data_IF_529168333717
#
_entry.id   IF_529168333717
#
_cell.length_a   1.000
_cell.length_b   1.000
_cell.length_c   1.000
_cell.angle_alpha   90.00
_cell.angle_beta   90.00
_cell.angle_gamma   90.00
#
_symmetry.space_group_name_H-M   'P 1'
#
loop_
_entity.id
_entity.type
_entity.pdbx_description
1 polymer ?
#
# COMPACT_ATOMS: atom_id res chain seq x y z
N UNK A 1 22.78 -36.71 -55.31
CA UNK A 1 23.09 -37.08 -54.23
C UNK A 1 22.78 -36.24 -53.17
N UNK A 2 21.18 -36.03 -52.60
CA UNK A 2 20.71 -35.17 -51.97
C UNK A 2 20.89 -35.55 -50.24
N UNK A 3 20.86 -34.57 -49.73
CA UNK A 3 20.73 -33.98 -48.71
C UNK A 3 19.40 -32.92 -47.68
N UNK A 4 18.57 -33.66 -47.54
CA UNK A 4 17.15 -32.63 -47.05
C UNK A 4 17.95 -32.58 -45.27
N UNK A 5 17.55 -31.50 -44.89
CA UNK A 5 18.03 -31.23 -43.50
C UNK A 5 16.52 -30.42 -42.73
N UNK A 6 16.23 -31.51 -42.26
CA UNK A 6 14.64 -31.17 -41.85
C UNK A 6 14.52 -29.97 -40.47
N UNK A 7 14.47 -28.97 -40.73
CA UNK A 7 14.72 -27.80 -39.69
C UNK A 7 13.53 -28.23 -38.49
N UNK A 8 13.29 -28.88 -37.24
CA UNK A 8 12.65 -28.84 -36.40
C UNK A 8 12.68 -27.71 -35.85
N UNK A 9 11.69 -26.88 -35.65
CA UNK A 9 11.50 -25.45 -35.21
C UNK A 9 10.96 -26.03 -33.35
N UNK A 10 11.33 -25.47 -32.82
CA UNK A 10 10.67 -25.62 -31.39
C UNK A 10 9.46 -24.29 -30.75
N UNK A 11 8.30 -24.87 -31.65
CA UNK A 11 7.10 -24.46 -30.77
C UNK A 11 7.25 -23.69 -29.09
N UNK A 12 7.04 -22.42 -28.95
CA UNK A 12 7.40 -21.88 -27.62
C UNK A 12 5.96 -21.72 -26.73
N UNK A 13 5.91 -22.79 -26.01
CA UNK A 13 5.04 -23.36 -24.82
C UNK A 13 4.11 -21.80 -24.29
N UNK A 14 3.40 -21.41 -24.97
CA UNK A 14 2.46 -20.42 -24.37
C UNK A 14 0.90 -21.11 -23.77
N UNK A 15 1.04 -22.34 -23.65
CA UNK A 15 -0.25 -23.40 -23.98
C UNK A 15 -0.33 -23.47 -22.52
N UNK A 16 0.95 -23.44 -21.66
CA UNK A 16 0.66 -24.23 -20.47
C UNK A 16 0.12 -23.72 -19.07
N UNK A 17 -0.70 -22.51 -19.31
CA UNK A 17 -1.26 -21.95 -17.99
C UNK A 17 -2.76 -21.65 -18.15
N UNK A 18 -3.50 -22.35 -18.80
CA UNK A 18 -4.95 -22.21 -19.01
C UNK A 18 -5.73 -23.99 -18.51
N UNK A 19 -5.10 -24.28 -17.84
CA UNK A 19 -5.41 -26.06 -17.28
C UNK A 19 -5.72 -25.92 -15.50
N UNK A 20 -4.49 -25.05 -15.13
CA UNK A 20 -4.64 -25.27 -13.47
C UNK A 20 -6.05 -24.86 -12.52
N UNK A 21 -6.70 -24.05 -13.04
CA UNK A 21 -7.68 -23.15 -12.16
C UNK A 21 -8.90 -23.86 -11.89
N UNK A 22 -9.34 -25.15 -12.03
CA UNK A 22 -10.42 -26.01 -12.50
C UNK A 22 -10.16 -26.71 -11.10
N UNK A 23 -9.38 -27.51 -10.10
CA UNK A 23 -9.37 -28.29 -9.10
C UNK A 23 -9.25 -27.88 -7.81
N UNK A 24 -9.47 -26.90 -7.99
CA UNK A 24 -8.48 -26.55 -6.31
C UNK A 24 -10.24 -26.15 -5.98
N UNK A 25 -11.35 -25.86 -6.80
CA UNK A 25 -12.46 -25.62 -6.12
C UNK A 25 -13.13 -27.40 -5.15
N UNK A 26 -12.76 -28.32 -5.39
CA UNK A 26 -13.11 -29.50 -5.16
C UNK A 26 -12.68 -30.09 -3.96
N UNK A 27 -11.54 -29.61 -3.75
CA UNK A 27 -10.82 -30.05 -2.91
C UNK A 27 -11.10 -29.20 -0.91
N UNK A 28 -11.11 -28.15 -1.32
CA UNK A 28 -11.66 -27.66 0.00
C UNK A 28 -13.08 -28.04 0.89
N UNK A 29 -14.20 -28.63 0.14
CA UNK A 29 -15.02 -29.24 0.50
C UNK A 29 -14.87 -30.64 1.23
N UNK A 30 -14.07 -31.68 0.95
CA UNK A 30 -13.45 -32.75 1.77
C UNK A 30 -12.82 -32.73 2.64
N UNK A 31 -12.04 -31.55 2.87
CA UNK A 31 -11.46 -31.60 4.63
C UNK A 31 -12.12 -30.69 5.32
N UNK A 32 -13.25 -29.96 4.84
CA UNK A 32 -14.75 -29.95 5.87
C UNK A 32 -15.15 -30.93 6.51
N UNK A 33 -15.25 -32.07 6.29
CA UNK A 33 -15.63 -33.03 6.21
C UNK A 33 -15.01 -34.26 7.58
N UNK A 34 -14.13 -34.27 7.51
CA UNK A 34 -13.21 -35.24 8.23
C UNK A 34 -12.20 -34.37 9.89
N UNK A 35 -13.18 -33.32 10.16
CA UNK A 35 -12.26 -32.29 11.41
C UNK A 35 -13.69 -32.78 12.15
N UNK A 36 -13.18 -33.61 12.98
CA UNK A 36 -13.53 -33.96 14.46
C UNK A 36 -12.98 -33.12 15.58
N UNK A 37 -13.12 -32.30 16.23
CA UNK A 37 -13.21 -31.51 17.54
C UNK A 37 -12.46 -32.42 18.36
N UNK A 38 -11.09 -32.39 18.47
CA UNK A 38 -10.06 -32.94 19.94
C UNK A 38 -10.37 -31.53 20.91
N UNK A 39 -11.41 -32.11 21.64
CA UNK A 39 -11.32 -30.81 23.18
C UNK A 39 -10.33 -31.37 23.79
N UNK A 40 -9.58 -30.22 23.94
CA UNK A 40 -8.93 -30.18 25.49
C UNK A 40 -7.20 -29.97 24.93
N UNK A 41 -6.24 -28.91 24.31
CA UNK A 41 -5.49 -28.32 25.01
C UNK A 41 -5.39 -26.73 25.56
N UNK A 42 -5.55 -26.55 26.76
CA UNK A 42 -6.11 -24.90 26.71
C UNK A 42 -3.68 -24.35 26.11
N UNK A 43 -3.72 -23.50 25.04
CA UNK A 43 -2.12 -23.05 25.12
C UNK A 43 -3.01 -21.77 25.09
N UNK A 44 -2.72 -21.16 26.57
CA UNK A 44 -3.04 -19.32 26.69
C UNK A 44 -2.00 -18.89 25.98
N UNK A 45 -2.02 -17.35 25.19
CA UNK A 45 -0.94 -16.83 24.77
C UNK A 45 -0.70 -16.83 23.13
N UNK A 46 -1.38 -17.30 22.16
CA UNK A 46 -1.33 -16.47 20.79
C UNK A 46 -1.95 -15.21 20.45
N UNK A 47 -1.80 -13.85 20.51
CA UNK A 47 -2.12 -12.79 20.52
C UNK A 47 -1.49 -12.90 18.35
N UNK A 48 -3.83 -12.81 18.67
CA UNK A 48 -3.87 -12.86 16.94
C UNK A 48 -3.16 -11.73 16.91
N UNK A 49 -2.54 -11.64 15.69
CA UNK A 49 -2.42 -10.28 15.05
C UNK A 49 -3.28 -9.59 14.01
N UNK A 50 -4.09 -9.04 14.78
CA UNK A 50 -5.40 -8.45 14.24
C UNK A 50 -4.59 -8.11 12.86
N UNK A 51 -4.97 -8.81 11.53
CA UNK A 51 -5.19 -8.43 10.18
C UNK A 51 -5.40 -7.12 10.32
N UNK A 52 -4.87 -6.04 9.71
CA UNK A 52 -5.42 -4.44 10.22
C UNK A 52 -6.31 -4.42 8.59
N UNK A 53 -7.16 -3.69 8.25
CA UNK A 53 -8.53 -3.97 7.19
C UNK A 53 -7.40 -3.47 6.26
N UNK A 54 -7.12 -3.76 4.99
CA UNK A 54 -6.61 -3.68 3.57
C UNK A 54 -7.30 -2.33 3.28
N UNK A 55 -6.67 -1.32 3.35
CA UNK A 55 -7.51 0.04 2.24
C UNK A 55 -8.00 -0.86 0.87
N UNK A 56 -9.19 -0.37 0.95
CA UNK A 56 -9.59 -0.94 -0.60
C UNK A 56 -9.41 0.34 -1.27
N UNK A 57 -8.36 0.55 -2.37
CA UNK A 57 -8.68 1.26 -3.79
C UNK A 57 -9.62 1.37 -4.50
N UNK A 58 -10.48 2.48 -5.09
CA UNK A 58 -11.46 2.32 -6.52
C UNK A 58 -10.94 2.15 -7.63
N UNK A 59 -11.61 2.30 -8.56
CA UNK A 59 -11.35 2.32 -10.37
C UNK A 59 -11.55 3.42 -10.42
N UNK A 60 -10.49 4.69 -11.18
CA UNK A 60 -11.05 6.42 -11.57
C UNK A 60 -11.62 6.30 -12.68
N UNK A 61 -12.21 6.81 -13.24
CA UNK A 61 -12.66 6.81 -14.76
C UNK A 61 -11.91 7.27 -15.46
N UNK A 62 -11.04 8.78 -15.11
CA UNK A 62 -10.31 8.98 -16.19
C UNK A 62 -8.74 7.74 -16.41
N UNK A 63 -8.27 7.77 -17.68
CA UNK A 63 -7.30 6.94 -18.54
C UNK A 63 -5.89 6.72 -17.87
N UNK A 64 -5.92 8.29 -17.41
CA UNK A 64 -4.67 8.33 -16.76
C UNK A 64 -4.21 7.75 -15.30
N UNK A 65 -5.22 8.24 -14.73
CA UNK A 65 -5.56 7.87 -13.12
C UNK A 65 -5.85 6.25 -13.12
N UNK A 66 -6.46 5.49 -14.04
CA UNK A 66 -6.52 4.15 -13.63
C UNK A 66 -4.96 3.55 -13.81
N UNK A 67 -4.49 4.06 -14.95
CA UNK A 67 -2.69 3.74 -15.62
C UNK A 67 -1.92 3.45 -13.87
N UNK A 68 -2.28 5.15 -13.53
CA UNK A 68 -1.39 5.23 -12.01
C UNK A 68 -1.77 4.25 -11.17
N UNK A 69 -3.10 4.66 -10.99
CA UNK A 69 -3.59 3.32 -9.77
C UNK A 69 -3.77 2.22 -10.13
N UNK A 70 -3.30 1.45 -11.29
CA UNK A 70 -3.24 0.07 -11.52
C UNK A 70 -1.44 -0.13 -11.42
N UNK A 71 -0.65 0.62 -12.33
CA UNK A 71 0.33 0.28 -11.65
C UNK A 71 1.36 0.27 -10.57
N UNK A 72 0.48 0.81 -9.44
CA UNK A 72 0.70 1.56 -8.69
C UNK A 72 0.32 0.25 -7.47
N UNK A 73 -0.38 -0.55 -7.93
CA UNK A 73 -1.34 -1.67 -7.24
C UNK A 73 -0.47 -2.84 -7.17
N UNK A 74 -0.09 -3.21 -8.95
CA UNK A 74 0.82 -3.96 -9.04
C UNK A 74 1.87 -3.92 -8.05
N UNK A 75 2.67 -3.12 -8.19
CA UNK A 75 4.29 -2.49 -7.62
C UNK A 75 4.16 -2.75 -5.78
N UNK A 76 2.89 -2.46 -5.10
CA UNK A 76 2.67 -2.63 -3.90
C UNK A 76 2.28 -4.62 -3.91
N UNK A 77 1.54 -4.85 -5.01
CA UNK A 77 1.51 -6.38 -4.91
C UNK A 77 3.09 -7.39 -4.47
N UNK A 78 3.97 -6.92 -5.74
CA UNK A 78 5.24 -6.86 -5.89
C UNK A 78 6.10 -6.86 -3.94
N UNK A 79 5.99 -5.35 -3.98
CA UNK A 79 6.82 -5.37 -2.20
C UNK A 79 6.12 -6.03 -1.29
N UNK A 80 4.93 -6.55 -1.84
CA UNK A 80 4.37 -7.47 -0.33
C UNK A 80 4.82 -9.02 -0.94
N UNK A 81 4.52 -9.50 -1.87
CA UNK A 81 5.40 -10.59 -2.33
C UNK A 81 6.75 -10.61 -1.42
N UNK A 82 8.02 -9.85 -2.27
CA UNK A 82 9.37 -9.74 -1.48
C UNK A 82 8.90 -9.75 0.19
N UNK A 83 8.01 -8.67 0.61
CA UNK A 83 7.65 -8.67 2.30
C UNK A 83 7.40 -10.09 2.39
N UNK A 84 7.06 -10.75 2.05
CA UNK A 84 6.64 -12.33 2.82
C UNK A 84 7.56 -13.08 3.07
N UNK A 85 8.75 -13.08 2.01
CA UNK A 85 10.35 -13.97 2.08
C UNK A 85 11.03 -13.13 3.17
N UNK A 86 10.79 -11.93 3.49
CA UNK A 86 11.60 -11.54 4.78
C UNK A 86 11.07 -11.59 6.10
N UNK A 87 11.97 -12.34 7.36
CA UNK A 87 11.59 -12.56 8.58
C UNK A 87 12.73 -11.55 9.52
N UNK A 88 11.83 -10.59 8.96
CA UNK A 88 12.47 -9.07 9.90
C UNK A 88 11.44 -8.53 10.33
N UNK A 89 10.94 -8.52 11.64
CA UNK A 89 9.84 -8.16 12.10
C UNK A 89 9.51 -6.32 11.71
N UNK A 90 10.95 -5.59 12.11
CA UNK A 90 11.13 -3.89 11.46
C UNK A 90 10.78 -3.33 10.25
N UNK A 91 11.55 -4.18 9.27
CA UNK A 91 11.14 -4.00 7.60
C UNK A 91 9.67 -4.58 7.33
N UNK A 92 9.48 -5.47 7.78
CA UNK A 92 7.58 -5.98 7.82
C UNK A 92 6.80 -4.92 8.03
N UNK A 93 7.12 -4.11 8.99
CA UNK A 93 6.26 -3.50 9.50
C UNK A 93 6.22 -1.88 9.05
N UNK A 94 7.33 -1.45 8.28
CA UNK A 94 7.89 -0.38 7.70
C UNK A 94 6.93 -0.58 6.19
N UNK A 95 7.50 -1.52 5.86
CA UNK A 95 6.48 -2.11 4.29
C UNK A 95 4.67 -2.25 4.56
N UNK A 96 4.36 -2.33 5.44
CA UNK A 96 2.71 -2.48 5.74
C UNK A 96 2.42 -1.00 5.86
N UNK A 97 3.31 -0.01 6.29
CA UNK A 97 3.29 1.56 6.45
C UNK A 97 3.08 2.00 5.13
N UNK A 98 4.20 1.66 4.71
CA UNK A 98 4.18 2.03 3.09
C UNK A 98 3.60 1.83 2.16
N UNK A 99 2.64 0.42 2.30
CA UNK A 99 1.42 -0.13 1.50
C UNK A 99 0.28 0.57 1.82
N UNK A 100 -0.12 1.25 3.00
CA UNK A 100 -1.04 1.62 3.59
C UNK A 100 -1.15 3.43 3.08
N UNK A 101 -0.21 3.96 3.56
CA UNK A 101 0.28 5.76 3.14
C UNK A 101 -0.10 5.54 0.83
N UNK A 102 1.15 4.54 0.46
CA UNK A 102 0.69 4.42 -0.77
C UNK A 102 -0.83 3.88 -1.47
N UNK A 103 -1.40 3.43 -0.78
CA UNK A 103 -2.78 3.58 -1.01
C UNK A 103 -4.04 4.57 -0.99
N UNK A 104 -3.19 5.45 -0.06
CA UNK A 104 -4.27 6.50 0.52
C UNK A 104 -4.18 7.44 -0.57
N UNK A 105 -2.64 7.50 -1.22
CA UNK A 105 -2.10 8.19 -2.29
C UNK A 105 -2.81 7.92 -3.75
N UNK A 106 -2.99 6.47 -3.71
CA UNK A 106 -3.78 5.86 -5.21
C UNK A 106 -5.41 6.69 -5.22
N UNK A 107 -5.69 6.47 -4.02
CA UNK A 107 -7.78 6.51 -3.14
C UNK A 107 -7.74 8.33 -3.71
N UNK A 108 -6.76 9.04 -3.18
CA UNK A 108 -6.85 10.39 -3.69
C UNK A 108 -7.00 10.94 -5.20
N UNK A 109 -5.83 9.59 -5.98
CA UNK A 109 -5.90 9.61 -7.40
C UNK A 109 -7.52 9.23 -7.87
N UNK A 110 -7.79 8.75 -7.30
CA UNK A 110 -9.52 8.14 -7.74
C UNK A 110 -10.24 9.13 -7.35
N UNK A 111 -10.10 10.00 -6.45
CA UNK A 111 -11.08 11.11 -6.17
C UNK A 111 -10.78 12.45 -6.97
N UNK A 112 -9.56 12.33 -7.34
CA UNK A 112 -8.93 13.58 -8.08
C UNK A 112 -8.33 13.21 -8.85
N UNK A 113 -8.62 12.97 -10.40
CA UNK A 113 -7.21 12.32 -10.91
C UNK A 113 -6.52 13.53 -11.63
N UNK A 114 -6.42 14.67 -11.36
CA UNK A 114 -5.69 15.60 -11.06
C UNK A 114 -4.38 15.36 -10.92
N UNK A 115 -4.54 14.86 -9.71
CA UNK A 115 -3.31 14.16 -8.23
C UNK A 115 -2.81 13.44 -9.09
N UNK A 116 -3.31 11.86 -10.19
CA UNK A 116 -2.31 11.43 -10.96
C UNK A 116 -0.85 11.69 -11.22
N UNK A 117 -0.29 13.04 -11.41
CA UNK A 117 0.54 13.79 -11.71
C UNK A 117 1.68 14.11 -10.85
N UNK A 118 1.06 14.16 -9.80
CA UNK A 118 2.01 14.30 -8.64
C UNK A 118 2.81 12.95 -7.50
N UNK A 119 1.82 11.66 -8.64
CA UNK A 119 2.33 10.74 -8.20
C UNK A 119 3.25 10.32 -8.99
N UNK A 120 3.93 10.28 -10.04
CA UNK A 120 4.65 10.03 -11.11
C UNK A 120 6.36 9.62 -10.27
N UNK A 121 6.90 10.64 -9.74
CA UNK A 121 7.91 9.96 -8.83
C UNK A 121 7.78 9.21 -7.88
N UNK A 122 7.03 9.02 -7.22
CA UNK A 122 6.28 7.89 -6.45
C UNK A 122 6.40 6.14 -7.68
N UNK A 123 5.67 6.55 -8.71
CA UNK A 123 5.16 5.12 -9.20
C UNK A 123 7.02 5.04 -10.24
N UNK A 124 7.98 5.74 -10.84
CA UNK A 124 8.90 6.00 -11.34
C UNK A 124 9.92 5.34 -10.76
N UNK A 125 10.20 5.83 -9.21
CA UNK A 125 11.53 6.06 -9.06
C UNK A 125 11.20 5.30 -7.15
N UNK A 126 10.72 5.37 -6.71
CA UNK A 126 10.51 5.25 -4.96
C UNK A 126 10.09 3.82 -4.92
N UNK A 127 8.70 3.38 -5.36
CA UNK A 127 8.62 2.22 -5.07
C UNK A 127 9.07 0.87 -6.02
N UNK A 128 9.11 1.22 -7.79
CA UNK A 128 10.56 0.57 -8.11
C UNK A 128 12.02 0.48 -7.25
N UNK A 129 12.49 1.74 -6.77
CA UNK A 129 13.88 0.94 -5.94
C UNK A 129 13.21 0.57 -5.31
N UNK A 130 12.31 0.35 -3.83
CA UNK A 130 12.18 -0.11 -2.85
C UNK A 130 11.70 -1.83 -3.64
N UNK A 131 11.39 -1.92 -4.10
CA UNK A 131 11.30 -3.49 -4.45
C UNK A 131 12.73 -3.62 -4.93
N UNK A 132 13.13 -3.11 -5.96
CA UNK A 132 14.71 -3.78 -6.13
C UNK A 132 15.55 -3.66 -5.18
N UNK A 133 15.44 -3.13 -3.90
CA UNK A 133 16.12 -3.22 -2.57
C UNK A 133 16.00 -4.16 -1.59
N UNK A 134 14.79 -4.58 -1.60
CA UNK A 134 14.48 -6.03 -0.86
C UNK A 134 15.04 -7.01 -1.74
N UNK A 135 14.64 -7.25 -3.28
CA UNK A 135 15.51 -8.39 -3.95
C UNK A 135 16.61 -8.66 -3.76
N UNK A 136 17.35 -7.24 -3.47
CA UNK A 136 18.56 -7.25 -3.46
C UNK A 136 19.00 -7.67 -1.87
N UNK A 137 18.43 -7.42 -0.64
CA UNK A 137 18.54 -7.77 0.50
C UNK A 137 18.24 -9.21 0.49
N UNK A 138 16.86 -9.94 -0.22
CA UNK A 138 16.94 -11.33 -0.01
C UNK A 138 17.62 -12.31 -0.61
N UNK A 139 18.67 -11.59 -1.77
CA UNK A 139 19.43 -12.55 -3.07
C UNK A 139 20.97 -12.57 -1.93
N UNK A 140 21.38 -11.48 -1.12
CA UNK A 140 22.50 -11.16 -0.10
C UNK A 140 22.09 -12.16 1.02
N UNK A 141 21.21 -12.65 1.32
CA UNK A 141 20.48 -13.03 2.21
C UNK A 141 20.89 -14.79 1.89
N UNK A 142 20.41 -15.13 0.78
CA UNK A 142 20.69 -16.42 0.24
C UNK A 142 22.03 -16.67 -0.11
N UNK A 143 22.81 -15.86 -0.67
CA UNK A 143 24.13 -16.13 -0.70
C UNK A 143 25.26 -16.36 0.20
N UNK A 144 24.64 -16.38 1.35
CA UNK A 144 25.56 -16.67 2.42
C UNK A 144 26.39 -15.26 3.22
N UNK A 145 26.55 -13.80 2.81
CA UNK A 145 27.08 -13.09 3.13
C UNK A 145 27.16 -12.86 4.52
N UNK A 146 27.84 -12.56 5.23
CA UNK A 146 28.55 -12.50 6.38
C UNK A 146 27.85 -11.52 7.19
N UNK A 147 27.69 -12.23 8.32
CA UNK A 147 26.60 -12.26 9.88
C UNK A 147 26.95 -10.39 9.64
N UNK A 148 28.02 -10.06 9.86
CA UNK A 148 28.22 -8.44 10.18
C UNK A 148 27.78 -7.56 8.94
N UNK A 149 28.03 -7.85 7.23
CA UNK A 149 27.58 -7.23 6.26
C UNK A 149 26.23 -7.11 6.01
N UNK A 150 25.46 -8.91 6.76
CA UNK A 150 24.63 -8.77 6.59
C UNK A 150 23.42 -7.55 7.57
N UNK A 151 24.20 -7.59 8.76
CA UNK A 151 23.27 -6.48 10.03
C UNK A 151 23.64 -5.15 9.21
N UNK A 152 24.59 -4.89 8.89
CA UNK A 152 24.99 -3.71 8.39
C UNK A 152 23.73 -2.95 7.05
N UNK A 153 23.83 -4.05 6.20
CA UNK A 153 22.71 -4.01 4.97
C UNK A 153 21.30 -3.78 5.79
N UNK A 154 21.39 -4.49 6.10
CA UNK A 154 19.63 -4.56 7.05
C UNK A 154 19.31 -3.28 7.73
N UNK A 155 20.49 -2.76 8.31
CA UNK A 155 20.22 -1.50 9.08
C UNK A 155 20.29 -0.58 8.33
N UNK A 156 21.23 0.09 7.50
CA UNK A 156 20.86 0.70 6.00
C UNK A 156 19.32 0.93 5.09
N UNK A 157 18.99 -0.66 5.00
CA UNK A 157 18.35 -0.98 4.44
C UNK A 157 16.54 -0.21 5.31
N UNK A 158 16.81 -0.43 6.57
CA UNK A 158 15.52 0.18 7.21
C UNK A 158 15.27 1.27 7.50
N UNK A 159 16.88 2.29 7.39
CA UNK A 159 16.80 3.61 7.56
C UNK A 159 16.32 4.30 6.02
N UNK A 160 16.88 3.30 4.59
CA UNK A 160 15.96 3.79 3.40
C UNK A 160 14.70 3.90 3.78
N UNK A 161 14.12 3.14 3.79
CA UNK A 161 12.25 2.78 4.28
C UNK A 161 12.10 4.06 5.01
N UNK A 162 12.30 4.01 6.29
CA UNK A 162 12.01 5.31 6.98
C UNK A 162 11.97 6.65 6.10
N UNK A 163 13.05 6.85 5.22
CA UNK A 163 13.44 8.00 4.32
C UNK A 163 12.34 8.18 3.24
N UNK A 164 11.70 7.06 3.32
CA UNK A 164 10.78 6.82 2.02
C UNK A 164 9.63 6.97 2.59
N UNK A 165 9.22 6.54 3.59
CA UNK A 165 7.93 6.83 4.13
C UNK A 165 7.81 8.04 4.72
N UNK A 166 9.07 8.79 5.27
CA UNK A 166 8.37 10.89 5.75
C UNK A 166 8.12 11.20 4.21
N UNK A 167 9.12 10.55 2.98
CA UNK A 167 8.50 10.90 1.61
C UNK A 167 7.22 10.61 1.19
N UNK A 168 6.72 9.38 1.22
CA UNK A 168 5.66 9.26 1.11
C UNK A 168 4.61 10.00 2.15
N UNK A 169 4.79 9.92 3.20
CA UNK A 169 3.75 11.23 3.92
C UNK A 169 3.82 12.80 3.46
N UNK A 170 5.06 13.18 3.52
CA UNK A 170 4.71 14.50 3.21
C UNK A 170 4.32 14.27 1.66
N UNK A 171 4.08 13.28 0.94
CA UNK A 171 3.56 13.64 -0.94
C UNK A 171 2.23 13.79 -0.65
N UNK A 172 1.67 12.40 0.28
CA UNK A 172 0.08 12.56 0.72
C UNK A 172 -0.49 13.90 1.42
N UNK A 173 0.31 14.59 2.29
CA UNK A 173 0.25 15.59 2.56
C UNK A 173 0.01 16.67 1.81
N UNK A 174 0.96 16.75 0.67
CA UNK A 174 0.95 17.83 -0.46
C UNK A 174 -0.64 17.72 -1.53
N UNK A 175 -0.74 16.29 -1.57
CA UNK A 175 -1.96 16.32 -2.59
C UNK A 175 -3.29 16.28 -1.65
N UNK A 176 -3.17 16.63 -0.53
CA UNK A 176 -4.49 17.07 0.49
C UNK A 176 -4.46 19.02 0.62
N UNK A 177 -3.33 19.20 -0.06
CA UNK A 177 -3.24 20.92 0.52
C UNK A 177 -4.27 21.55 -0.04
N UNK A 178 -4.71 21.51 -1.23
CA UNK A 178 -5.61 22.14 -1.74
C UNK A 178 -6.91 22.09 -1.67
N UNK A 179 -7.23 21.03 -0.52
CA UNK A 179 -8.88 20.81 -0.13
C UNK A 179 -8.74 21.52 1.41
N UNK A 180 -7.75 21.26 1.93
CA UNK A 180 -7.50 22.50 2.93
C UNK A 180 -7.52 23.81 2.99
N UNK A 181 -6.97 24.28 1.73
CA UNK A 181 -7.11 25.67 1.54
C UNK A 181 -8.52 26.22 1.22
N UNK A 182 -9.16 25.45 0.28
CA UNK A 182 -10.74 25.82 -0.43
C UNK A 182 -11.39 25.52 1.09
N UNK A 183 -11.31 24.39 2.01
CA UNK A 183 -12.03 24.25 3.22
C UNK A 183 -12.01 25.14 4.03
N UNK A 184 -10.73 25.69 4.19
CA UNK A 184 -10.22 27.36 5.26
C UNK A 184 -10.97 28.84 4.42
N UNK A 185 -10.96 28.50 3.30
CA UNK A 185 -11.79 29.73 2.56
C UNK A 185 -13.17 29.54 3.09
N UNK A 186 -13.67 28.43 2.80
CA UNK A 186 -14.99 28.21 3.03
C UNK A 186 -15.66 29.14 4.49
N UNK A 187 -14.34 28.17 5.19
CA UNK A 187 -14.81 28.44 6.47
C UNK A 187 -14.67 30.26 7.35
N UNK A 188 -13.71 30.77 6.30
CA UNK A 188 -13.54 32.30 5.90
C UNK A 188 -14.87 33.28 5.94
N UNK A 189 -15.89 33.00 4.95
CA UNK A 189 -17.08 33.19 4.05
C UNK A 189 -17.61 33.08 4.79
N UNK A 190 -18.12 31.68 5.74
CA UNK A 190 -18.85 30.90 6.60
C UNK A 190 -19.25 32.11 8.07
N UNK A 191 -17.98 32.16 8.50
CA UNK A 191 -17.42 33.45 9.36
C UNK A 191 -17.93 34.83 9.18
N UNK A 192 -17.95 35.43 7.87
CA UNK A 192 -17.93 36.74 7.77
C UNK A 192 -19.90 36.72 7.50
N UNK A 193 -20.50 35.39 7.27
CA UNK A 193 -21.69 35.47 6.87
C UNK A 193 -22.64 35.19 8.44
N UNK A 194 -21.77 34.49 9.44
CA UNK A 194 -22.81 34.71 10.66
C UNK A 194 -22.32 35.67 11.38
N UNK A 195 -21.44 36.41 11.42
CA UNK A 195 -21.24 37.97 11.75
C UNK A 195 -21.80 38.95 11.28
N UNK A 196 -22.47 38.65 9.68
CA UNK A 196 -23.08 39.96 9.25
C UNK A 196 -24.85 39.49 9.40
N UNK A 197 -24.88 38.66 9.88
CA UNK A 197 -26.15 38.06 10.36
C UNK A 197 -26.22 37.88 11.90
N UNK A 198 -25.73 38.39 12.87
CA UNK A 198 -25.89 38.69 13.99
C UNK A 198 -26.13 36.89 15.01
N UNK A 199 -25.38 36.55 14.06
CA UNK A 199 -25.15 34.85 14.88
C UNK A 199 -24.15 35.31 15.74
N UNK A 200 -22.82 35.80 15.12
CA UNK A 200 -21.76 35.66 16.17
C UNK A 200 -21.53 36.37 17.49
N UNK A 201 -22.14 37.57 17.26
CA UNK A 201 -22.18 38.79 18.00
C UNK A 201 -23.11 38.31 19.91
N UNK A 202 -24.26 37.20 19.05
CA UNK A 202 -25.02 36.81 20.46
C UNK A 202 -24.61 35.58 21.38
N UNK A 203 -23.34 34.56 20.47
CA UNK A 203 -22.43 33.77 21.47
C UNK A 203 -21.49 33.88 22.30
N UNK A 204 -20.55 35.23 21.71
CA UNK A 204 -19.37 36.03 22.66
C UNK A 204 -20.69 36.91 23.34
N UNK A 205 -21.35 37.35 23.67
CA UNK A 205 -22.40 38.20 24.51
C UNK A 205 -23.20 37.43 25.54
N UNK A 206 -23.38 36.16 25.72
CA UNK A 206 -23.48 35.43 26.42
C UNK A 206 -22.88 34.68 27.17
N UNK A 207 -21.69 34.57 26.39
CA UNK A 207 -20.26 33.48 26.63
C UNK A 207 -19.75 35.02 28.24
N UNK A 208 -19.77 36.37 27.57
CA UNK A 208 -19.35 36.37 28.24
C UNK A 208 -20.29 37.42 29.35
N UNK A 209 -21.32 37.51 29.39
CA UNK A 209 -22.26 37.77 30.75
C UNK A 209 -22.14 36.19 31.48
N UNK A 210 -21.96 34.64 31.40
CA UNK A 210 -21.99 34.01 32.13
C UNK A 210 -20.59 34.40 32.86
N UNK A 211 -19.12 34.71 31.79
CA UNK A 211 -18.04 34.49 32.87
C UNK A 211 -18.28 35.79 34.00
N UNK A 212 -19.24 36.72 33.94
CA UNK A 212 -19.05 38.03 34.62
C UNK A 212 -20.28 37.53 36.02
N UNK A 213 -20.35 36.25 36.24
CA UNK A 213 -21.89 36.33 37.21
C UNK A 213 -20.89 35.50 38.36
#
# INVERSE_FOLDING_TARGET
MSFLGIISLPIPGFWRFVGGFAIASGLKKLIETMATPLDGLHTENGERVKEEPVIQVGTPEDQRAKEVVAGGLDLLSQIAAEREQIDEFVMTRRLKDLDELVRKMLQTVVDDPNEASRMRKFMSYYLPTTLKLLQSYRTMKTRGVSYSEMNTTRENLIHALDMILQAAQKQLDAMHKDDMLDMSADMDVLEQMLKRDGYMESVLSESLKEANR
#
